data_IF_914489661452
#
_entry.id   IF_914489661452
#
_cell.length_a   1.000
_cell.length_b   1.000
_cell.length_c   1.000
_cell.angle_alpha   90.00
_cell.angle_beta   90.00
_cell.angle_gamma   90.00
#
_symmetry.space_group_name_H-M   'P 1'
#
loop_
_entity.id
_entity.type
_entity.pdbx_description
1 polymer ?
#
# COMPACT_ATOMS: atom_id res chain seq x y z
N UNK A 1 18.40 -6.37 13.78
CA UNK A 1 17.31 -7.37 13.76
C UNK A 1 16.20 -6.81 13.74
N UNK A 2 15.33 -6.15 13.32
CA UNK A 2 13.87 -5.55 13.34
C UNK A 2 13.34 -7.04 13.35
N UNK A 3 12.62 -7.75 14.97
CA UNK A 3 11.84 -8.58 14.52
C UNK A 3 10.15 -8.60 14.17
N UNK A 4 10.42 -8.63 13.21
CA UNK A 4 9.28 -8.29 12.02
C UNK A 4 7.99 -9.37 12.45
N UNK A 5 7.39 -9.00 13.35
CA UNK A 5 5.79 -9.59 12.84
C UNK A 5 5.75 -10.94 13.37
N UNK A 6 6.01 -11.62 14.33
CA UNK A 6 5.49 -12.33 14.80
C UNK A 6 4.16 -12.05 16.01
N UNK A 7 3.67 -10.67 16.36
CA UNK A 7 2.32 -10.69 16.32
C UNK A 7 2.09 -9.14 15.66
N UNK A 8 1.58 -9.66 14.02
CA UNK A 8 0.69 -8.68 13.54
C UNK A 8 -0.95 -8.16 14.31
N UNK A 9 -1.33 -9.32 15.43
CA UNK A 9 -2.58 -8.25 16.35
C UNK A 9 -2.33 -8.38 17.59
N UNK A 10 -2.69 -7.03 18.05
CA UNK A 10 -2.87 -6.79 19.58
C UNK A 10 -3.79 -7.21 20.15
N UNK A 11 -4.21 -7.75 20.88
CA UNK A 11 -5.43 -8.08 21.13
C UNK A 11 -6.85 -8.27 20.32
N UNK A 12 -6.64 -8.68 19.48
CA UNK A 12 -7.36 -9.53 17.90
C UNK A 12 -6.91 -8.40 17.04
N UNK A 13 -6.76 -7.43 17.19
CA UNK A 13 -6.65 -6.06 16.13
C UNK A 13 -5.63 -5.84 15.66
N UNK A 14 -5.70 -5.81 14.36
CA UNK A 14 -4.51 -5.52 13.51
C UNK A 14 -3.68 -4.57 13.90
N UNK A 15 -2.13 -4.90 13.74
CA UNK A 15 -1.22 -3.24 14.21
C UNK A 15 -0.82 -2.52 12.85
N UNK A 16 -1.21 -1.31 13.45
CA UNK A 16 -1.10 -1.04 12.23
C UNK A 16 0.24 0.40 12.85
N UNK A 17 1.24 1.04 11.81
CA UNK A 17 2.09 1.70 12.37
C UNK A 17 2.35 3.13 11.19
N UNK A 18 1.98 3.94 11.60
CA UNK A 18 2.46 5.70 10.84
C UNK A 18 3.91 5.16 10.40
N UNK A 19 4.03 5.66 8.96
CA UNK A 19 4.88 5.62 8.39
C UNK A 19 5.47 6.54 7.70
N UNK A 20 6.87 7.21 7.30
CA UNK A 20 7.44 8.07 6.27
C UNK A 20 7.04 7.66 4.44
N UNK A 21 5.86 7.86 4.15
CA UNK A 21 5.79 7.03 2.71
C UNK A 21 7.32 7.43 1.72
N UNK A 22 7.47 8.78 1.83
CA UNK A 22 8.83 9.13 1.11
C UNK A 22 9.95 7.81 1.29
N UNK A 23 10.23 7.69 2.67
CA UNK A 23 11.32 6.83 2.88
C UNK A 23 11.11 5.62 2.48
N UNK A 24 9.79 5.28 2.85
CA UNK A 24 9.18 3.77 2.41
C UNK A 24 9.54 3.17 1.23
N UNK A 25 8.65 4.50 -0.01
CA UNK A 25 8.47 3.69 -1.45
C UNK A 25 9.37 4.58 -1.82
N UNK A 26 10.02 6.01 -1.90
CA UNK A 26 10.86 6.80 -2.72
C UNK A 26 9.21 7.42 -3.58
N UNK A 27 10.22 7.68 -5.21
CA UNK A 27 8.88 8.44 -6.00
C UNK A 27 7.86 6.94 -6.28
N UNK A 28 6.90 7.35 -6.04
CA UNK A 28 5.82 6.79 -6.58
C UNK A 28 4.65 7.14 -8.07
N UNK A 29 4.27 6.60 -8.70
CA UNK A 29 4.03 6.69 -9.95
C UNK A 29 2.57 5.85 -10.11
N UNK A 30 1.56 6.82 -10.45
CA UNK A 30 0.09 6.13 -10.50
C UNK A 30 0.24 5.33 -11.68
N UNK A 31 -0.95 4.38 -10.87
CA UNK A 31 -0.96 3.04 -12.49
C UNK A 31 -2.80 2.51 -11.89
N UNK A 32 -3.46 3.49 -11.27
CA UNK A 32 -5.08 3.01 -11.61
C UNK A 32 -5.74 3.11 -10.35
N UNK A 33 -6.77 2.59 -9.67
CA UNK A 33 -7.53 2.72 -8.86
C UNK A 33 -8.56 1.19 -8.97
N UNK A 34 -8.57 0.57 -8.01
CA UNK A 34 -9.55 -0.40 -7.74
C UNK A 34 -10.31 -0.56 -6.76
N UNK A 35 -11.30 -0.69 -7.11
CA UNK A 35 -12.40 -1.13 -6.14
C UNK A 35 -12.92 -2.57 -5.54
N UNK A 36 -13.34 -2.23 -4.24
CA UNK A 36 -14.08 -3.47 -4.04
C UNK A 36 -15.28 -3.45 -3.56
N UNK A 37 -16.51 -4.14 -4.31
CA UNK A 37 -17.65 -4.13 -4.29
C UNK A 37 -18.20 -5.02 -3.10
N UNK A 38 -19.26 -4.96 -2.68
CA UNK A 38 -19.65 -5.96 -1.47
C UNK A 38 -21.06 -6.45 -2.11
N UNK A 39 -20.66 -8.07 -1.64
CA UNK A 39 -21.44 -8.82 -1.77
C UNK A 39 -21.83 -9.48 -0.62
N UNK A 40 -23.61 -10.12 -1.06
CA UNK A 40 -24.33 -10.50 0.10
C UNK A 40 -24.97 -11.57 -0.96
N UNK A 41 -24.76 -13.19 0.28
CA UNK A 41 -25.14 -14.11 -0.21
C UNK A 41 -26.26 -14.95 0.39
N UNK A 42 -26.65 -15.68 -0.49
CA UNK A 42 -28.01 -16.40 -0.51
C UNK A 42 -28.11 -18.34 -0.11
N UNK A 43 -29.24 -18.37 0.47
CA UNK A 43 -29.30 -20.07 0.66
C UNK A 43 -30.42 -20.60 -0.73
N UNK A 44 -30.59 -21.67 -0.34
CA UNK A 44 -31.52 -22.12 -1.36
C UNK A 44 -32.89 -21.59 -0.86
N UNK A 45 -33.49 -21.37 0.05
CA UNK A 45 -34.61 -20.58 0.89
C UNK A 45 -34.99 -19.42 0.70
N UNK A 46 -33.27 -18.61 -0.33
CA UNK A 46 -33.20 -16.95 -0.40
C UNK A 46 -33.19 -16.42 1.05
N UNK A 47 -32.68 -16.96 2.12
CA UNK A 47 -31.91 -16.37 3.39
C UNK A 47 -30.70 -15.15 2.76
N UNK A 48 -30.55 -14.46 3.36
CA UNK A 48 -29.42 -13.34 3.35
C UNK A 48 -28.38 -13.57 4.48
N UNK A 49 -27.41 -14.04 3.90
CA UNK A 49 -25.95 -13.85 4.50
C UNK A 49 -24.93 -12.67 4.24
N UNK A 50 -24.27 -12.60 5.22
CA UNK A 50 -23.03 -11.50 4.75
C UNK A 50 -21.94 -11.92 4.52
N UNK A 51 -21.92 -13.04 4.62
CA UNK A 51 -20.41 -14.43 3.97
C UNK A 51 -20.64 -15.52 3.90
N UNK A 52 -19.50 -15.65 2.90
CA UNK A 52 -19.66 -17.11 2.03
C UNK A 52 -19.88 -18.46 3.33
N UNK A 53 -20.59 -19.01 3.17
CA UNK A 53 -20.28 -20.23 3.76
C UNK A 53 -18.75 -21.05 3.46
N UNK A 54 -18.39 -22.08 4.26
CA UNK A 54 -17.19 -22.81 4.10
C UNK A 54 -16.77 -23.58 3.01
N UNK A 55 -18.28 -24.09 2.41
CA UNK A 55 -18.18 -24.80 1.01
C UNK A 55 -18.68 -23.85 0.20
N UNK A 56 -18.82 -22.62 -0.06
CA UNK A 56 -18.62 -21.88 -0.81
C UNK A 56 -20.17 -22.32 -1.77
N UNK A 57 -21.20 -22.83 -1.35
CA UNK A 57 -22.39 -22.88 -1.93
C UNK A 57 -23.24 -22.23 -2.08
N UNK A 58 -22.96 -21.23 -1.15
CA UNK A 58 -24.05 -19.77 -1.39
C UNK A 58 -23.55 -18.84 -2.43
N UNK A 59 -25.26 -18.73 -3.33
CA UNK A 59 -25.76 -17.43 -4.30
C UNK A 59 -25.40 -16.28 -4.14
N UNK A 60 -24.26 -15.99 -4.28
CA UNK A 60 -23.72 -14.64 -4.18
C UNK A 60 -24.03 -13.52 -5.37
N UNK A 61 -24.88 -12.55 -5.03
CA UNK A 61 -24.93 -10.86 -5.49
C UNK A 61 -24.01 -9.88 -5.34
N UNK A 62 -24.13 -9.40 -6.08
CA UNK A 62 -23.38 -7.64 -6.04
C UNK A 62 -24.25 -6.76 -5.49
N UNK A 63 -24.06 -6.27 -4.62
CA UNK A 63 -24.41 -4.74 -4.22
C UNK A 63 -24.25 -3.42 -4.52
N UNK A 64 -23.52 -3.43 -5.59
CA UNK A 64 -22.83 -2.22 -6.76
C UNK A 64 -22.42 -0.96 -5.24
N UNK A 65 -22.57 -1.24 -3.54
CA UNK A 65 -22.17 -1.19 -2.91
C UNK A 65 -20.82 -0.92 -2.71
N UNK A 66 -19.60 0.41 -2.97
CA UNK A 66 -18.16 -0.18 -2.74
C UNK A 66 -17.64 0.36 -1.51
N UNK A 67 -16.86 -1.25 -0.72
CA UNK A 67 -16.87 -0.98 0.92
C UNK A 67 -15.52 -0.58 0.86
N UNK A 68 -14.79 -0.75 -0.13
CA UNK A 68 -12.85 -0.37 -0.30
C UNK A 68 -12.60 -0.22 -1.43
N UNK A 69 -11.58 0.88 -1.43
CA UNK A 69 -11.00 1.97 -2.81
C UNK A 69 -9.88 1.90 -2.56
N UNK A 70 -8.50 1.19 -3.16
CA UNK A 70 -7.30 0.90 -3.25
C UNK A 70 -7.05 1.48 -4.73
N UNK A 71 -5.43 2.06 -4.33
CA UNK A 71 -4.83 2.90 -5.60
C UNK A 71 -3.64 1.65 -5.97
N UNK A 72 -3.44 1.69 -7.59
CA UNK A 72 -1.87 0.67 -7.54
C UNK A 72 -0.93 1.56 -8.04
N UNK A 73 0.29 1.65 -7.54
CA UNK A 73 1.67 2.62 -7.77
C UNK A 73 2.99 1.71 -8.08
N UNK A 74 3.54 1.98 -8.86
CA UNK A 74 4.91 1.80 -9.20
C UNK A 74 5.43 2.68 -8.62
N UNK A 75 6.35 1.76 -7.76
CA UNK A 75 7.61 2.65 -6.62
C UNK A 75 9.22 2.29 -6.66
N UNK A 76 9.49 3.51 -6.47
CA UNK A 76 11.72 3.02 -6.74
C UNK A 76 12.07 2.23 -6.03
N UNK A 77 10.94 2.16 -4.48
CA UNK A 77 12.00 1.05 -3.84
C UNK A 77 11.62 -0.07 -3.91
N UNK A 78 10.62 -0.87 -4.71
CA UNK A 78 9.78 -1.66 -4.70
C UNK A 78 9.36 -2.30 -6.03
N UNK A 79 10.09 -3.86 -6.41
CA UNK A 79 10.02 -3.97 -8.02
C UNK A 79 8.56 -4.45 -8.41
N UNK A 80 7.65 -4.90 -7.47
CA UNK A 80 6.18 -5.14 -7.48
C UNK A 80 5.52 -3.97 -7.47
N UNK A 81 4.49 -3.99 -8.12
CA UNK A 81 3.18 -2.76 -7.89
C UNK A 81 2.83 -3.16 -6.25
N UNK A 82 2.85 -1.52 -5.60
CA UNK A 82 2.18 -1.56 -4.31
C UNK A 82 0.78 -1.31 -4.27
N UNK A 83 -0.51 -1.68 -3.43
CA UNK A 83 -1.33 -1.26 -3.42
C UNK A 83 -1.21 -0.23 -2.28
N UNK A 84 -1.90 0.59 -2.37
CA UNK A 84 -2.50 1.46 -0.89
C UNK A 84 -3.61 1.68 -0.71
N UNK A 85 -4.69 1.59 0.31
CA UNK A 85 -5.94 1.92 0.38
C UNK A 85 -6.04 3.50 0.60
N UNK A 86 -7.11 3.79 -0.01
CA UNK A 86 -7.42 5.29 -0.25
C UNK A 86 -8.64 5.71 0.43
N UNK A 87 -9.15 7.01 1.19
CA UNK A 87 -11.04 6.98 1.32
C UNK A 87 -11.70 6.77 0.28
N UNK A 88 -12.72 6.41 0.08
CA UNK A 88 -13.66 6.34 -0.64
C UNK A 88 -14.24 7.27 -1.98
N UNK A 89 -14.16 8.26 -1.28
CA UNK A 89 -14.51 9.63 -1.89
C UNK A 89 -12.87 9.87 -2.82
N UNK A 90 -12.05 9.56 -3.18
CA UNK A 90 -10.51 9.62 -3.42
C UNK A 90 -11.11 9.26 -5.21
N UNK A 91 -11.57 10.68 -5.90
CA UNK A 91 -11.27 10.38 -7.29
C UNK A 91 -10.33 10.76 -8.17
N UNK A 92 -9.25 9.37 -8.46
CA UNK A 92 -8.30 8.88 -9.66
C UNK A 92 -8.45 9.35 -11.06
N UNK A 93 -9.79 9.49 -11.71
CA UNK A 93 -9.86 9.89 -13.00
C UNK A 93 -9.20 10.69 -13.55
N UNK A 94 -9.03 11.43 -12.83
CA UNK A 94 -8.17 12.94 -13.10
C UNK A 94 -6.71 13.02 -13.53
N UNK A 95 -6.42 11.68 -12.86
CA UNK A 95 -4.79 11.17 -12.80
C UNK A 95 -4.30 10.27 -13.73
N UNK A 96 -3.31 10.82 -14.85
CA UNK A 96 -3.19 10.20 -15.77
C UNK A 96 -2.38 9.29 -15.47
N UNK A 97 -2.33 7.76 -16.16
CA UNK A 97 -1.08 6.82 -15.83
C UNK A 97 0.13 6.94 -15.83
N UNK A 98 1.21 6.59 -14.97
CA UNK A 98 2.52 6.98 -14.26
C UNK A 98 2.83 8.40 -14.20
N UNK A 99 1.94 9.40 -13.73
CA UNK A 99 1.61 10.51 -13.16
C UNK A 99 2.64 9.95 -11.67
N UNK A 100 3.44 11.38 -11.55
CA UNK A 100 3.93 11.22 -9.93
C UNK A 100 3.19 11.38 -9.19
N UNK A 101 2.83 10.83 -8.00
CA UNK A 101 1.94 11.34 -6.89
C UNK A 101 2.91 11.32 -5.50
N UNK A 102 2.41 11.96 -4.68
CA UNK A 102 2.66 11.73 -3.42
C UNK A 102 1.50 11.32 -1.96
N UNK A 103 1.52 10.92 -1.19
CA UNK A 103 0.64 10.72 -0.33
C UNK A 103 0.87 11.66 0.67
N UNK A 104 -0.42 12.20 0.86
CA UNK A 104 -0.63 13.09 2.54
C UNK A 104 -1.41 12.99 3.77
N UNK A 105 -1.35 13.87 4.77
CA UNK A 105 -1.87 13.30 5.80
C UNK A 105 -1.24 12.15 6.29
N UNK A 106 -1.82 11.10 7.51
CA UNK A 106 -1.22 9.72 8.08
C UNK A 106 -1.01 9.09 6.86
N UNK A 107 0.14 8.23 6.98
CA UNK A 107 -0.10 6.94 6.06
C UNK A 107 0.58 5.90 7.23
N UNK A 108 -0.33 5.17 7.35
CA UNK A 108 -0.13 3.62 7.83
C UNK A 108 0.09 2.45 7.07
N UNK A 109 1.35 1.43 7.80
CA UNK A 109 1.54 0.51 7.41
C UNK A 109 1.33 -0.77 8.37
N UNK A 110 0.35 -1.87 7.96
CA UNK A 110 0.24 -3.14 8.58
C UNK A 110 0.77 -4.45 8.14
N UNK A 111 1.92 -4.83 8.83
CA UNK A 111 2.34 -5.82 7.95
C UNK A 111 1.61 -7.40 8.27
N UNK A 112 1.54 -8.06 6.99
CA UNK A 112 0.73 -9.40 7.46
C UNK A 112 1.47 -10.37 6.70
N UNK A 113 1.59 -11.67 7.42
CA UNK A 113 2.48 -13.12 6.54
C UNK A 113 0.87 -13.54 5.69
N UNK A 114 1.67 -13.70 4.66
CA UNK A 114 0.82 -14.86 3.78
C UNK A 114 1.53 -15.86 3.23
N UNK A 115 0.82 -17.00 2.77
CA UNK A 115 1.86 -18.23 2.18
C UNK A 115 1.65 -18.07 0.98
N UNK A 116 2.92 -18.41 0.18
CA UNK A 116 3.60 -18.61 -1.43
C UNK A 116 3.47 -19.75 -1.74
N UNK A 117 2.52 -20.71 -2.61
CA UNK A 117 2.64 -21.70 -3.14
C UNK A 117 3.69 -21.57 -4.57
N UNK A 118 5.08 -22.30 -4.15
CA UNK A 118 6.75 -22.10 -5.25
C UNK A 118 6.33 -23.68 -6.01
N UNK A 119 6.16 -23.74 -6.57
CA UNK A 119 7.05 -25.20 -7.34
C UNK A 119 8.07 -25.05 -7.72
N UNK A 120 8.47 -26.39 -6.92
CA UNK A 120 10.01 -26.84 -7.37
C UNK A 120 10.11 -27.45 -8.41
N UNK A 121 11.62 -27.61 -8.76
CA UNK A 121 12.02 -27.87 -10.41
C UNK A 121 11.45 -29.76 -10.73
N UNK A 122 11.12 -30.00 -9.00
CA UNK A 122 10.62 -31.81 -9.28
C UNK A 122 9.22 -31.39 -9.28
N UNK A 123 8.58 -30.86 -9.53
CA UNK A 123 7.19 -30.65 -9.50
C UNK A 123 6.52 -30.28 -8.48
N UNK A 124 6.77 -30.87 -7.77
CA UNK A 124 6.35 -30.77 -6.10
C UNK A 124 6.37 -28.89 -5.72
N UNK A 125 4.96 -28.73 -4.84
CA UNK A 125 4.79 -27.49 -4.18
C UNK A 125 5.35 -27.91 -2.74
N UNK A 126 5.85 -26.22 -2.61
CA UNK A 126 6.52 -26.05 -1.29
C UNK A 126 5.55 -24.36 -0.71
N UNK A 127 5.05 -24.46 0.10
CA UNK A 127 4.27 -23.23 1.03
C UNK A 127 5.76 -22.90 1.77
N UNK A 128 5.70 -21.68 1.14
CA UNK A 128 6.63 -20.67 1.86
C UNK A 128 5.86 -19.07 2.28
N UNK A 129 6.18 -19.00 4.15
CA UNK A 129 5.80 -17.91 4.62
C UNK A 129 6.30 -16.35 3.61
N UNK A 130 5.28 -15.30 3.31
CA UNK A 130 6.18 -14.31 2.95
C UNK A 130 5.77 -13.42 3.75
N UNK A 131 6.32 -11.95 4.23
CA UNK A 131 6.09 -10.94 5.38
C UNK A 131 5.88 -10.25 4.03
N UNK A 132 4.44 -9.53 3.89
CA UNK A 132 4.39 -8.29 3.13
C UNK A 132 3.40 -7.23 3.80
N UNK A 133 3.38 -6.61 3.15
CA UNK A 133 2.62 -5.07 4.13
C UNK A 133 1.40 -4.45 3.70
N UNK A 134 0.04 -3.52 3.98
CA UNK A 134 -0.66 -2.87 3.58
C UNK A 134 -0.36 -1.59 3.79
N UNK A 135 -0.52 -0.59 2.89
CA UNK A 135 -0.85 0.26 3.13
C UNK A 135 -2.08 1.34 3.55
N UNK A 136 -2.14 2.00 3.65
CA UNK A 136 -3.50 3.09 3.97
C UNK A 136 -2.85 4.55 3.81
N UNK A 137 -3.65 5.55 2.87
CA UNK A 137 -3.35 7.12 2.68
C UNK A 137 -4.69 7.38 3.45
N UNK A 138 -4.20 8.91 3.94
CA UNK A 138 -5.56 9.86 4.48
C UNK A 138 -5.74 10.46 3.14
N UNK A 139 -4.68 10.71 2.47
CA UNK A 139 -4.78 11.51 0.93
C UNK A 139 -3.88 11.62 -0.31
N UNK A 140 -3.93 11.43 -1.51
CA UNK A 140 -2.87 11.80 -2.54
C UNK A 140 -3.15 13.05 -3.18
N UNK A 141 -2.12 13.04 -3.35
CA UNK A 141 -1.92 14.55 -4.52
C UNK A 141 -1.10 14.29 -5.70
N UNK A 142 -1.14 14.87 -6.82
CA UNK A 142 -0.36 14.52 -7.74
C UNK A 142 0.66 15.63 -7.81
N UNK A 143 1.95 14.85 -7.81
CA UNK A 143 3.23 15.59 -8.09
C UNK A 143 4.31 15.19 -6.99
N UNK A 144 5.73 15.93 -7.24
CA UNK A 144 6.73 15.46 -6.07
C UNK A 144 5.90 15.94 -4.76
N UNK A 145 6.67 15.30 -3.57
CA UNK A 145 6.50 15.99 -2.38
C UNK A 145 7.00 16.92 -2.18
N UNK A 146 6.22 18.31 -1.71
CA UNK A 146 7.01 19.63 -1.30
C UNK A 146 8.27 19.34 -0.59
N UNK A 147 9.80 19.06 -0.81
CA UNK A 147 10.50 19.01 0.46
C UNK A 147 10.51 20.77 0.97
N UNK A 148 10.14 20.51 2.12
CA UNK A 148 10.09 21.45 3.24
C UNK A 148 11.92 21.83 3.12
N UNK A 149 11.99 22.70 2.67
CA UNK A 149 13.68 23.04 2.43
C UNK A 149 14.33 23.31 3.95
N UNK A 150 15.06 21.68 3.92
CA UNK A 150 16.32 22.23 4.51
C UNK A 150 17.05 23.02 3.35
N UNK A 151 17.69 24.01 3.48
CA UNK A 151 18.91 24.87 2.99
C UNK A 151 19.93 24.03 2.89
N UNK A 152 20.40 23.38 1.87
CA UNK A 152 21.35 22.89 1.59
C UNK A 152 22.74 24.22 2.07
N UNK A 153 23.52 23.95 2.96
CA UNK A 153 24.70 25.14 3.26
C UNK A 153 25.50 24.78 1.97
N UNK A 154 25.81 25.79 1.66
CA UNK A 154 26.79 26.40 0.66
C UNK A 154 28.00 26.05 1.37
N UNK A 155 28.73 25.43 0.60
CA UNK A 155 30.21 25.19 0.68
C UNK A 155 30.53 26.36 0.96
N UNK A 156 31.50 26.92 1.77
CA UNK A 156 32.34 28.28 2.08
C UNK A 156 33.55 27.87 0.79
N UNK A 157 33.73 28.30 -0.18
CA UNK A 157 35.04 28.31 -0.52
C UNK A 157 35.93 29.35 0.61
N UNK A 158 37.04 28.81 1.06
CA UNK A 158 37.80 29.23 1.60
C UNK A 158 38.76 30.26 0.48
N UNK A 159 38.94 31.50 1.11
CA UNK A 159 39.60 32.24 0.50
C UNK A 159 41.58 31.80 0.98
N UNK A 160 41.79 31.95 -0.34
CA UNK A 160 43.35 31.58 0.21
C UNK A 160 43.87 33.16 0.33
N UNK A 161 44.43 33.30 0.99
CA UNK A 161 45.36 35.18 1.04
C UNK A 161 46.22 34.60 0.59
N UNK A 162 47.03 35.68 -0.42
CA UNK A 162 48.60 35.75 -1.02
C UNK A 162 49.33 35.92 0.06
N UNK A 163 50.04 35.78 0.99
CA UNK A 163 51.36 36.35 1.55
C UNK A 163 51.99 36.91 0.75
N UNK A 164 52.46 38.41 0.22
CA UNK A 164 53.60 38.90 -0.44
C UNK A 164 54.61 38.86 0.16
N UNK A 165 55.77 38.12 -0.46
CA UNK A 165 57.04 39.13 0.15
C UNK A 165 57.92 39.22 -1.17
#
# INVERSE_FOLDING_TARGET
MAKYGLNQFINGELREFTVDPVKKLGSIYYGGVEIQERFVYFDENNVEFEEQNAGGTLRAENTHEIIDKWIMVTSDNFKEQVEIKVPLDFDGSKIPHLEEIHLTGEVTSSPYSSMFETVLPNGNTRRVPKITFTLKAEDVKVGAPKTSGKQAAKPQEGQVKPENK
#
